data_IF_017720957933
#
_entry.id   IF_017720957933
#
_cell.length_a   1.000
_cell.length_b   1.000
_cell.length_c   1.000
_cell.angle_alpha   90.00
_cell.angle_beta   90.00
_cell.angle_gamma   90.00
#
_symmetry.space_group_name_H-M   'P 1'
#
loop_
_entity.id
_entity.type
_entity.pdbx_description
1 polymer ?
#
# COMPACT_ATOMS: atom_id res chain seq x y z
N UNK A 1 24.48 31.99 36.15
CA UNK A 1 24.20 31.57 35.22
C UNK A 1 24.58 30.78 34.73
N UNK A 2 23.83 29.26 35.02
CA UNK A 2 24.12 27.76 34.44
C UNK A 2 22.85 27.91 33.52
N UNK A 3 23.51 27.44 32.05
CA UNK A 3 22.71 26.77 30.98
C UNK A 3 22.47 25.77 30.86
N UNK A 4 21.45 25.10 31.81
CA UNK A 4 20.98 23.44 31.53
C UNK A 4 20.17 23.33 30.07
N UNK A 5 20.82 22.76 29.21
CA UNK A 5 20.47 22.55 28.03
C UNK A 5 19.84 21.27 27.97
N UNK A 6 18.49 21.40 28.19
CA UNK A 6 17.97 19.91 28.31
C UNK A 6 18.04 19.44 26.86
N UNK A 7 19.05 18.33 27.42
CA UNK A 7 18.77 17.48 25.96
C UNK A 7 17.20 16.55 25.94
N UNK A 8 16.63 16.74 25.01
CA UNK A 8 14.86 16.01 25.06
C UNK A 8 15.83 14.33 24.87
N UNK A 9 15.14 13.89 25.65
CA UNK A 9 15.43 12.45 26.16
C UNK A 9 14.03 11.76 25.19
N UNK A 10 14.24 11.40 24.27
CA UNK A 10 13.37 10.60 23.18
C UNK A 10 13.37 9.40 24.22
N UNK A 11 11.52 9.27 24.92
CA UNK A 11 11.27 8.41 25.49
C UNK A 11 11.64 6.93 25.04
N UNK A 12 12.18 5.99 25.85
CA UNK A 12 12.76 4.95 25.11
C UNK A 12 11.51 4.15 25.30
N UNK A 13 10.08 4.16 24.07
CA UNK A 13 9.22 3.42 24.05
C UNK A 13 9.43 2.15 23.07
N UNK A 14 8.78 1.17 23.13
CA UNK A 14 9.35 0.08 22.17
C UNK A 14 8.87 0.26 20.63
N UNK A 15 10.01 0.40 19.61
CA UNK A 15 9.70 0.42 18.38
C UNK A 15 8.50 -0.37 17.86
N UNK A 16 7.61 0.25 17.18
CA UNK A 16 6.38 -0.03 16.23
C UNK A 16 6.92 -0.90 14.97
N UNK A 17 6.42 -2.66 15.09
CA UNK A 17 6.77 -3.81 13.89
C UNK A 17 6.00 -3.00 13.25
N UNK A 18 6.57 -3.10 11.57
CA UNK A 18 5.75 -2.68 10.54
C UNK A 18 5.78 -3.36 9.40
N UNK A 19 5.22 -4.67 9.44
CA UNK A 19 5.06 -5.03 7.65
C UNK A 19 4.23 -4.40 6.45
N UNK A 20 4.47 -4.67 5.23
CA UNK A 20 3.92 -4.01 4.09
C UNK A 20 3.90 -4.62 3.28
N UNK A 21 2.83 -5.12 3.04
CA UNK A 21 2.21 -6.44 2.23
C UNK A 21 1.63 -5.45 1.15
N UNK A 22 1.93 -6.29 -0.17
CA UNK A 22 1.49 -5.74 -1.63
C UNK A 22 0.30 -6.35 -1.94
N UNK A 23 -0.97 -5.78 -2.44
CA UNK A 23 -1.91 -6.47 -2.78
C UNK A 23 -2.50 -6.31 -4.15
N UNK A 24 -3.04 -7.60 -4.82
CA UNK A 24 -3.08 -7.51 -6.27
C UNK A 24 -4.91 -7.38 -6.81
N UNK A 25 -5.52 -6.56 -6.02
CA UNK A 25 -6.40 -5.95 -6.12
C UNK A 25 -7.91 -7.26 -6.54
N UNK A 26 -8.46 -6.59 -7.51
CA UNK A 26 -9.24 -7.79 -8.41
C UNK A 26 -8.86 -9.13 -8.35
N UNK A 27 -7.38 -8.91 -8.90
CA UNK A 27 -6.42 -10.41 -9.24
C UNK A 27 -6.45 -11.36 -8.02
N UNK A 28 -7.03 -11.16 -6.69
CA UNK A 28 -7.47 -12.21 -5.83
C UNK A 28 -8.58 -12.90 -6.06
N UNK A 29 -9.51 -12.19 -6.93
CA UNK A 29 -10.87 -13.05 -6.89
C UNK A 29 -10.17 -14.52 -8.33
N UNK A 30 -9.19 -14.24 -8.98
CA UNK A 30 -8.79 -14.80 -10.15
C UNK A 30 -7.45 -15.54 -9.55
N UNK A 31 -6.20 -15.20 -8.70
CA UNK A 31 -5.69 -16.02 -8.13
C UNK A 31 -5.07 -17.11 -7.45
N UNK A 32 -5.09 -18.40 -8.14
CA UNK A 32 -4.70 -19.34 -7.06
C UNK A 32 -3.70 -19.46 -6.31
N UNK A 33 -2.52 -18.24 -6.36
CA UNK A 33 -2.01 -18.45 -5.57
C UNK A 33 -1.77 -17.34 -3.96
N UNK A 34 -2.52 -16.44 -4.86
CA UNK A 34 -2.95 -15.08 -3.55
C UNK A 34 -4.12 -15.13 -3.85
N UNK A 35 -4.90 -15.93 -3.62
CA UNK A 35 -6.20 -15.49 -3.58
C UNK A 35 -6.79 -14.89 -1.90
N UNK A 36 -7.77 -14.87 -1.74
CA UNK A 36 -8.85 -14.08 -0.86
C UNK A 36 -8.21 -15.08 0.39
N UNK A 37 -8.44 -16.13 0.53
CA UNK A 37 -8.40 -17.28 1.67
C UNK A 37 -6.48 -16.69 1.77
N UNK A 38 -5.84 -17.30 1.14
CA UNK A 38 -4.33 -16.77 1.26
C UNK A 38 -4.36 -15.22 1.81
N UNK A 39 -4.75 -14.34 1.76
CA UNK A 39 -4.79 -13.18 2.06
C UNK A 39 -5.34 -12.80 3.76
N UNK A 40 -6.30 -13.90 4.07
CA UNK A 40 -7.06 -13.88 5.43
C UNK A 40 -5.95 -14.63 5.73
N UNK A 41 -5.21 -15.44 5.37
CA UNK A 41 -4.27 -16.27 6.28
C UNK A 41 -2.68 -14.79 6.70
N UNK A 42 -2.62 -14.84 5.52
CA UNK A 42 -1.69 -13.75 5.95
C UNK A 42 -1.81 -12.55 6.62
N UNK A 43 -2.68 -11.84 6.62
CA UNK A 43 -3.00 -11.28 8.14
C UNK A 43 -3.33 -11.72 9.27
N UNK A 44 -3.96 -12.85 9.25
CA UNK A 44 -4.04 -13.65 10.53
C UNK A 44 -2.56 -13.89 11.38
N UNK A 45 -1.48 -14.61 10.03
CA UNK A 45 -0.56 -14.30 10.57
C UNK A 45 0.55 -13.22 11.29
N UNK A 46 0.61 -11.98 9.98
CA UNK A 46 1.00 -11.13 10.50
C UNK A 46 0.34 -10.17 12.19
N UNK A 47 -0.76 -10.70 12.76
CA UNK A 47 -1.67 -10.50 13.58
C UNK A 47 -1.15 -8.44 14.11
N UNK A 48 -1.90 -8.07 12.95
CA UNK A 48 -1.88 -6.30 13.48
C UNK A 48 -2.66 -5.49 14.52
N UNK A 49 -2.42 -5.21 15.30
CA UNK A 49 -3.42 -3.77 16.44
C UNK A 49 -3.85 -3.08 14.92
N UNK A 50 -3.17 -2.62 13.93
CA UNK A 50 -3.80 -1.83 13.03
C UNK A 50 -3.53 -2.10 11.66
N UNK A 51 -4.19 -1.85 10.60
CA UNK A 51 -4.08 -1.70 9.79
C UNK A 51 -3.79 -0.64 8.49
N UNK A 52 -2.92 -0.23 8.25
CA UNK A 52 -3.28 0.92 7.30
C UNK A 52 -3.59 0.66 5.75
N UNK A 53 -4.33 1.35 5.03
CA UNK A 53 -4.54 0.59 4.03
C UNK A 53 -4.94 1.38 2.80
N UNK A 54 -5.24 0.84 1.67
CA UNK A 54 -5.34 1.73 0.54
C UNK A 54 -6.61 2.06 0.14
N UNK A 55 -7.83 2.98 1.44
CA UNK A 55 -8.92 3.04 0.95
C UNK A 55 -8.91 4.50 1.52
N UNK A 56 -9.35 5.48 0.62
CA UNK A 56 -9.18 7.27 0.56
C UNK A 56 -10.39 7.35 2.16
N UNK A 57 -9.70 8.07 3.04
CA UNK A 57 -10.44 8.71 4.01
C UNK A 57 -12.12 8.77 3.76
N UNK A 58 -12.24 9.89 3.06
CA UNK A 58 -13.72 9.55 2.15
C UNK A 58 -14.67 8.65 2.17
N UNK A 59 -14.21 7.60 1.64
CA UNK A 59 -14.82 6.85 1.48
C UNK A 59 -14.75 5.74 2.42
N UNK A 60 -13.71 5.56 3.44
CA UNK A 60 -13.54 4.82 4.19
C UNK A 60 -14.90 4.92 5.21
N UNK A 61 -15.29 5.98 5.91
CA UNK A 61 -15.70 6.35 6.66
C UNK A 61 -17.54 6.47 6.28
N UNK A 62 -18.15 6.15 4.93
CA UNK A 62 -19.37 5.76 4.54
C UNK A 62 -18.81 4.05 4.42
N UNK A 63 -18.33 3.38 3.65
CA UNK A 63 -18.16 2.02 3.96
C UNK A 63 -18.18 1.49 4.80
N UNK A 64 -17.49 2.03 6.09
CA UNK A 64 -17.83 1.48 7.71
C UNK A 64 -19.24 1.43 8.37
N UNK A 65 -19.68 2.53 8.03
CA UNK A 65 -20.82 2.28 8.50
C UNK A 65 -21.97 1.71 7.87
N UNK A 66 -21.60 1.59 6.51
CA UNK A 66 -22.43 0.25 6.15
C UNK A 66 -22.15 -0.77 6.37
N UNK A 67 -21.17 -1.11 6.75
CA UNK A 67 -20.12 -2.70 6.94
C UNK A 67 -21.25 -2.89 8.79
N UNK A 68 -20.69 -1.94 9.62
CA UNK A 68 -21.15 -1.74 10.96
C UNK A 68 -22.74 -1.93 10.55
N UNK A 69 -23.93 -1.71 10.12
CA UNK A 69 -24.86 -1.58 10.20
C UNK A 69 -25.78 -3.03 9.49
N UNK A 70 -25.06 -3.23 8.48
CA UNK A 70 -25.83 -4.46 7.69
C UNK A 70 -24.51 -5.68 6.80
N UNK A 71 -23.23 -5.10 7.68
CA UNK A 71 -22.34 -6.52 7.44
C UNK A 71 -21.75 -6.54 5.83
N UNK A 72 -22.55 -5.62 5.17
CA UNK A 72 -22.16 -5.37 3.33
C UNK A 72 -21.71 -4.10 3.19
N UNK A 73 -20.80 -3.72 2.27
CA UNK A 73 -20.48 -2.39 1.83
C UNK A 73 -20.94 -2.34 0.16
N UNK A 74 -21.48 -1.41 0.02
CA UNK A 74 -22.16 -0.77 -1.04
C UNK A 74 -21.39 0.46 -1.75
N UNK A 75 -20.76 1.39 -1.08
CA UNK A 75 -19.91 2.28 -1.38
C UNK A 75 -18.83 1.65 -2.42
N UNK A 76 -19.05 2.59 -4.20
CA UNK A 76 -18.57 1.96 -5.43
C UNK A 76 -17.29 1.64 -5.32
N UNK A 77 -16.65 3.01 -4.39
CA UNK A 77 -15.12 2.56 -4.71
C UNK A 77 -14.12 1.44 -3.42
N UNK A 78 -14.84 1.29 -2.63
CA UNK A 78 -14.25 0.22 -2.06
C UNK A 78 -15.04 -1.24 -2.18
N UNK A 79 -16.13 -1.42 -2.38
CA UNK A 79 -16.78 -2.59 -3.07
C UNK A 79 -16.00 -2.84 -4.20
N UNK A 80 -14.97 -2.24 -4.84
CA UNK A 80 -14.72 -3.01 -6.04
C UNK A 80 -13.31 -3.91 -6.11
N UNK A 81 -12.75 -3.82 -4.37
CA UNK A 81 -11.84 -4.20 -3.91
C UNK A 81 -12.18 -4.97 -2.63
N UNK A 82 -12.03 -6.86 -3.57
CA UNK A 82 -12.07 -7.46 -2.67
C UNK A 82 -11.52 -7.88 -1.19
N UNK A 83 -10.30 -7.64 -1.40
CA UNK A 83 -9.43 -7.52 -0.45
C UNK A 83 -10.08 -6.57 0.81
N UNK A 84 -11.01 -5.87 0.57
CA UNK A 84 -11.47 -4.89 1.84
C UNK A 84 -12.55 -5.29 1.94
N UNK A 85 -13.60 -5.98 1.27
CA UNK A 85 -14.94 -6.11 1.48
C UNK A 85 -15.29 -7.83 1.74
N UNK A 86 -14.49 -8.72 1.23
CA UNK A 86 -14.34 -9.90 1.60
C UNK A 86 -13.60 -10.30 2.62
N UNK A 87 -12.54 -9.54 2.98
CA UNK A 87 -11.40 -9.99 4.02
C UNK A 87 -10.93 -9.10 5.39
N UNK A 88 -10.54 -7.44 4.42
CA UNK A 88 -10.11 -6.58 5.62
C UNK A 88 -11.20 -6.36 6.80
N UNK A 89 -12.16 -5.94 6.28
CA UNK A 89 -13.72 -5.91 7.15
C UNK A 89 -14.29 -6.69 8.12
N UNK A 90 -14.39 -7.69 7.28
CA UNK A 90 -15.10 -9.32 7.99
C UNK A 90 -13.78 -9.51 9.31
N UNK A 91 -12.36 -9.54 8.93
CA UNK A 91 -11.46 -9.66 9.68
C UNK A 91 -10.86 -8.79 11.19
N UNK A 92 -11.62 -7.44 10.76
CA UNK A 92 -11.21 -6.36 11.30
C UNK A 92 -12.75 -6.51 12.53
N UNK A 93 -13.57 -7.09 12.42
CA UNK A 93 -14.75 -7.27 13.09
C UNK A 93 -14.58 -8.87 14.03
N UNK A 94 -13.67 -9.19 13.37
CA UNK A 94 -13.45 -10.81 14.13
C UNK A 94 -12.30 -10.48 15.41
N UNK A 95 -11.04 -9.98 14.51
CA UNK A 95 -10.22 -9.62 15.33
C UNK A 95 -9.70 -8.33 16.23
N UNK A 96 -10.62 -7.42 16.03
CA UNK A 96 -10.99 -5.98 16.50
C UNK A 96 -9.60 -5.27 16.54
N UNK A 97 -8.76 -5.50 15.33
CA UNK A 97 -7.36 -4.41 14.67
C UNK A 97 -8.14 -2.97 14.81
N UNK A 98 -7.73 -1.61 14.25
CA UNK A 98 -8.41 -0.70 13.63
C UNK A 98 -7.70 -0.59 11.98
N UNK A 99 -8.73 -0.32 11.38
CA UNK A 99 -8.77 -0.03 10.15
C UNK A 99 -8.13 1.82 9.90
N UNK A 100 -7.00 1.95 9.45
CA UNK A 100 -7.17 3.14 9.01
C UNK A 100 -6.92 4.08 7.55
N UNK A 101 -7.83 4.35 6.70
CA UNK A 101 -7.38 5.00 5.66
C UNK A 101 -6.05 5.58 5.20
N UNK A 102 -5.46 5.18 4.32
CA UNK A 102 -4.00 6.10 3.91
C UNK A 102 -4.10 6.53 2.58
N UNK A 103 -5.48 5.92 1.71
CA UNK A 103 -5.00 6.17 0.64
C UNK A 103 -5.17 8.33 0.03
N UNK A 104 -4.05 8.59 -0.93
CA UNK A 104 -4.60 10.00 -0.73
C UNK A 104 -5.43 10.39 -1.79
N UNK A 105 -5.56 9.42 -2.48
CA UNK A 105 -6.79 9.81 -3.71
C UNK A 105 -7.95 10.34 -3.59
N UNK A 106 -8.35 11.38 -4.40
CA UNK A 106 -9.86 12.29 -4.31
C UNK A 106 -10.41 11.87 -6.22
N UNK A 107 -11.64 11.94 -5.58
CA UNK A 107 -11.94 11.87 -7.21
C UNK A 107 -11.70 12.98 -8.02
N UNK A 108 -11.41 14.24 -7.39
CA UNK A 108 -11.21 15.14 -8.02
C UNK A 108 -9.64 15.17 -8.98
N UNK A 109 -8.97 14.54 -7.99
CA UNK A 109 -7.48 14.22 -8.39
C UNK A 109 -7.34 13.26 -9.45
N UNK A 110 -8.44 12.05 -9.30
CA UNK A 110 -8.30 11.09 -10.54
C UNK A 110 -8.77 11.57 -11.58
N UNK A 111 -10.23 12.65 -12.02
CA UNK A 111 -10.71 12.99 -12.63
C UNK A 111 -9.67 13.76 -13.65
N UNK A 112 -8.86 14.93 -13.31
CA UNK A 112 -7.97 15.74 -13.13
C UNK A 112 -6.53 15.11 -13.97
N UNK A 113 -5.98 14.26 -13.24
CA UNK A 113 -5.32 13.26 -14.11
C UNK A 113 -5.61 12.13 -15.21
N UNK A 114 -7.11 11.90 -15.05
CA UNK A 114 -7.46 11.37 -16.78
C UNK A 114 -7.55 12.30 -17.75
N UNK A 115 -7.99 13.56 -17.34
CA UNK A 115 -7.84 14.80 -18.37
C UNK A 115 -6.90 14.78 -19.08
N UNK A 116 -5.40 14.93 -17.85
CA UNK A 116 -4.30 15.98 -18.61
C UNK A 116 -3.45 14.26 -19.11
N UNK A 117 -3.69 13.41 -18.72
CA UNK A 117 -2.86 12.07 -19.46
C UNK A 117 -3.47 12.23 -20.89
N UNK A 118 -4.74 12.38 -21.05
CA UNK A 118 -5.45 12.48 -22.41
C UNK A 118 -4.91 13.53 -23.15
N UNK A 119 -4.32 14.93 -22.67
CA UNK A 119 -3.88 15.85 -23.54
C UNK A 119 -2.15 15.50 -23.61
N UNK A 120 -1.37 14.87 -22.35
CA UNK A 120 -0.37 14.63 -22.29
C UNK A 120 0.12 13.90 -23.77
N UNK A 121 -1.03 12.51 -23.84
CA UNK A 121 -0.67 11.69 -24.78
C UNK A 121 -1.09 12.08 -26.86
N UNK A 122 -1.52 13.36 -26.74
CA UNK A 122 -1.83 14.25 -28.32
C UNK A 122 0.09 15.11 -28.09
N UNK A 123 -0.12 15.56 -26.83
CA UNK A 123 1.24 16.75 -26.48
C UNK A 123 2.50 16.09 -26.42
N UNK A 124 2.59 15.05 -26.62
CA UNK A 124 3.60 14.76 -25.76
C UNK A 124 3.76 12.75 -26.13
N UNK A 125 3.54 12.88 -27.33
CA UNK A 125 3.64 11.09 -28.02
C UNK A 125 4.49 10.49 -27.75
N UNK A 126 5.93 10.91 -27.98
CA UNK A 126 7.78 10.22 -27.48
C UNK A 126 7.26 9.86 -26.03
N UNK A 127 7.02 10.73 -25.01
CA UNK A 127 6.69 10.77 -23.39
C UNK A 127 6.35 9.26 -22.91
N UNK A 128 4.89 9.52 -24.34
CA UNK A 128 3.47 8.48 -24.07
C UNK A 128 4.45 6.96 -24.06
N UNK A 129 4.99 7.35 -25.43
CA UNK A 129 5.61 6.00 -25.83
C UNK A 129 6.52 5.52 -24.95
N UNK A 130 7.24 6.03 -24.29
CA UNK A 130 8.22 5.62 -23.09
C UNK A 130 7.64 4.88 -21.85
N UNK A 131 6.48 6.14 -21.57
CA UNK A 131 5.96 5.32 -20.53
C UNK A 131 5.04 4.13 -20.55
N UNK A 132 4.51 3.93 -22.14
CA UNK A 132 3.74 2.68 -22.01
C UNK A 132 4.77 1.17 -22.27
N UNK A 133 5.59 1.68 -22.69
CA UNK A 133 7.15 0.73 -22.35
C UNK A 133 7.60 0.28 -21.28
N UNK A 134 7.58 1.55 -20.44
CA UNK A 134 7.86 1.02 -19.42
C UNK A 134 6.94 0.23 -18.30
N UNK A 135 5.57 0.39 -18.44
CA UNK A 135 4.55 -0.26 -17.99
C UNK A 135 4.41 -1.39 -18.45
N UNK A 136 4.68 -1.74 -20.08
CA UNK A 136 4.60 -3.07 -20.21
C UNK A 136 5.78 -3.79 -20.10
N UNK A 137 6.62 -3.48 -19.86
CA UNK A 137 8.07 -3.97 -18.89
C UNK A 137 7.71 -4.58 -17.90
N UNK A 138 7.31 -4.23 -16.55
CA UNK A 138 7.03 -4.51 -15.50
C UNK A 138 6.14 -5.28 -15.62
N UNK A 139 5.20 -6.06 -16.13
CA UNK A 139 3.97 -7.29 -16.69
C UNK A 139 4.77 -8.86 -17.51
N UNK A 140 5.92 -7.95 -18.02
CA UNK A 140 6.42 -9.02 -18.84
C UNK A 140 7.81 -9.51 -17.77
N UNK A 141 8.82 -8.69 -17.34
CA UNK A 141 9.99 -8.86 -16.53
C UNK A 141 9.10 -9.47 -15.30
N UNK A 142 7.96 -8.70 -14.56
CA UNK A 142 6.95 -10.22 -13.29
C UNK A 142 6.57 -11.39 -14.14
N UNK A 143 6.47 -11.53 -15.10
CA UNK A 143 6.05 -12.86 -15.93
C UNK A 143 7.07 -13.62 -16.11
N UNK A 144 7.90 -13.20 -16.65
CA UNK A 144 9.29 -13.92 -17.15
C UNK A 144 10.06 -14.39 -15.77
N UNK A 145 10.05 -13.61 -14.52
CA UNK A 145 10.51 -13.62 -13.44
C UNK A 145 9.76 -14.97 -12.19
N UNK A 146 8.60 -15.16 -12.92
CA UNK A 146 7.31 -16.03 -12.33
C UNK A 146 7.22 -15.20 -10.75
N UNK A 147 6.36 -13.66 -11.03
CA UNK A 147 5.77 -12.73 -9.72
C UNK A 147 4.62 -12.17 -10.02
N UNK A 148 4.12 -12.46 -11.08
CA UNK A 148 3.02 -12.17 -11.43
C UNK A 148 1.56 -11.48 -10.29
N UNK A 149 1.51 -13.53 -9.44
CA UNK A 149 0.88 -13.55 -8.26
C UNK A 149 0.59 -14.15 -7.32
N UNK A 150 2.27 -14.72 -7.46
CA UNK A 150 2.25 -15.09 -5.78
C UNK A 150 3.16 -14.41 -5.16
N UNK A 151 1.92 -14.40 -3.69
CA UNK A 151 2.66 -13.63 -2.66
C UNK A 151 3.66 -13.99 -1.98
N UNK A 152 4.88 -14.68 -2.51
CA UNK A 152 5.99 -15.26 -1.99
C UNK A 152 7.18 -14.14 -2.97
N UNK A 153 7.11 -14.20 -4.12
CA UNK A 153 7.59 -13.29 -5.01
C UNK A 153 7.17 -11.45 -4.29
N UNK A 154 5.92 -11.43 -4.68
CA UNK A 154 6.01 -9.81 -4.99
C UNK A 154 5.87 -9.57 -4.10
N UNK A 155 6.68 -9.95 -2.51
CA UNK A 155 6.92 -9.37 -1.25
C UNK A 155 8.47 -9.27 -1.18
N UNK A 156 8.91 -9.67 -2.44
CA UNK A 156 10.90 -9.12 -2.60
C UNK A 156 10.91 -7.82 -2.98
N UNK A 157 12.48 -7.60 -2.59
CA UNK A 157 13.05 -6.81 -3.47
C UNK A 157 13.13 -6.62 -4.82
N UNK A 158 13.49 -7.83 -5.23
CA UNK A 158 13.33 -7.61 -6.80
C UNK A 158 11.78 -7.39 -7.60
N UNK A 159 10.91 -7.58 -7.04
CA UNK A 159 9.49 -7.13 -7.48
C UNK A 159 9.30 -5.87 -7.83
N UNK A 160 10.01 -4.96 -6.38
CA UNK A 160 9.94 -3.48 -5.97
C UNK A 160 11.21 -2.93 -7.17
N UNK A 161 12.07 -3.34 -7.51
CA UNK A 161 13.08 -2.91 -8.37
C UNK A 161 12.50 -2.88 -10.19
N UNK A 162 11.62 -3.84 -10.11
CA UNK A 162 11.42 -3.85 -11.57
C UNK A 162 9.90 -3.02 -11.47
N UNK A 163 9.14 -2.98 -10.85
CA UNK A 163 8.44 -1.65 -10.53
C UNK A 163 8.32 -0.72 -10.78
N UNK A 164 10.05 0.00 -9.79
CA UNK A 164 10.71 1.20 -10.04
C UNK A 164 11.24 1.20 -10.95
N UNK A 165 11.91 0.70 -12.14
CA UNK A 165 12.36 0.81 -13.09
C UNK A 165 11.20 1.10 -14.45
N UNK A 166 9.97 0.22 -14.23
CA UNK A 166 9.05 0.48 -15.08
C UNK A 166 7.85 1.58 -14.94
N UNK A 167 7.96 2.22 -13.63
CA UNK A 167 7.22 3.37 -13.53
C UNK A 167 8.39 4.70 -13.59
N UNK A 168 9.45 4.51 -14.26
CA UNK A 168 10.65 5.44 -13.86
C UNK A 168 10.32 6.35 -15.05
N UNK A 169 9.75 6.07 -16.18
CA UNK A 169 9.76 6.88 -17.29
C UNK A 169 8.14 7.80 -16.52
N UNK A 170 7.21 7.07 -16.84
CA UNK A 170 6.26 8.12 -16.00
C UNK A 170 5.87 9.02 -15.23
N UNK A 171 7.17 8.32 -14.25
CA UNK A 171 7.18 9.97 -12.99
C UNK A 171 8.22 10.63 -13.43
N UNK A 172 9.05 10.50 -14.14
CA UNK A 172 10.19 11.38 -14.96
C UNK A 172 9.31 12.51 -15.85
N UNK A 173 8.43 12.24 -16.92
CA UNK A 173 7.82 12.45 -17.70
C UNK A 173 6.42 13.36 -17.08
N UNK A 174 5.80 13.02 -16.32
CA UNK A 174 4.34 12.97 -15.73
C UNK A 174 4.23 13.59 -14.53
N UNK A 175 4.99 13.19 -13.61
CA UNK A 175 5.09 13.57 -12.39
C UNK A 175 4.36 15.14 -12.21
N UNK A 176 5.33 16.09 -12.17
CA UNK A 176 5.06 17.30 -11.77
C UNK A 176 3.91 17.71 -12.51
N UNK A 177 3.53 17.76 -14.15
CA UNK A 177 2.71 17.83 -14.96
C UNK A 177 0.87 17.34 -14.37
N UNK A 178 1.29 16.56 -13.81
CA UNK A 178 -0.24 15.82 -12.90
C UNK A 178 -0.25 16.52 -11.73
N UNK A 179 0.60 16.77 -10.83
CA UNK A 179 0.51 17.63 -9.57
C UNK A 179 0.46 16.54 -8.54
N UNK A 180 -0.73 16.49 -8.20
CA UNK A 180 -0.84 15.45 -6.88
C UNK A 180 -0.97 14.15 -7.37
N UNK A 181 -1.47 13.86 -8.65
CA UNK A 181 -2.09 13.00 -9.60
C UNK A 181 -1.00 12.54 -10.24
N UNK A 182 0.59 13.05 -10.22
CA UNK A 182 1.40 12.21 -10.46
C UNK A 182 2.70 11.27 -9.94
N UNK A 183 3.24 10.15 -10.33
CA UNK A 183 3.96 9.21 -9.50
C UNK A 183 4.16 9.25 -7.91
N UNK A 184 5.54 10.18 -8.10
CA UNK A 184 5.96 10.09 -6.35
C UNK A 184 4.99 10.92 -6.12
N UNK A 185 4.69 12.18 -6.03
CA UNK A 185 3.80 12.55 -5.52
C UNK A 185 2.34 12.44 -4.74
N UNK A 186 2.13 10.98 -5.68
CA UNK A 186 1.04 10.55 -5.22
C UNK A 186 1.39 9.55 -3.89
N UNK A 187 2.39 9.05 -4.01
CA UNK A 187 3.48 7.72 -3.26
C UNK A 187 3.51 9.01 -1.58
N UNK A 188 4.01 9.71 -1.94
CA UNK A 188 4.56 10.71 -0.56
C UNK A 188 3.36 10.95 -0.19
N UNK A 189 1.96 11.52 -0.70
CA UNK A 189 0.57 11.97 -0.26
C UNK A 189 0.30 10.67 0.33
N UNK A 190 0.20 9.20 0.12
CA UNK A 190 -0.20 8.42 0.77
C UNK A 190 0.92 7.47 1.97
N UNK A 191 2.08 8.08 1.37
CA UNK A 191 3.19 7.78 2.95
C UNK A 191 2.71 8.88 4.30
N UNK A 192 2.71 10.61 3.56
CA UNK A 192 2.01 11.08 4.65
C UNK A 192 0.78 10.67 5.62
N UNK A 193 -0.09 10.01 5.03
CA UNK A 193 -1.12 9.68 5.99
C UNK A 193 -0.53 8.07 6.76
N UNK A 194 0.42 7.43 6.01
CA UNK A 194 0.90 6.09 6.55
C UNK A 194 1.46 6.71 7.90
N UNK A 195 2.36 7.64 7.92
CA UNK A 195 3.25 8.36 8.78
C UNK A 195 2.51 8.88 9.76
N UNK A 196 1.72 9.44 9.62
CA UNK A 196 0.58 10.43 10.57
C UNK A 196 -0.20 8.93 11.72
N UNK A 197 -0.33 7.96 10.74
CA UNK A 197 -1.18 7.06 11.42
C UNK A 197 -0.13 6.22 12.58
N UNK A 198 1.23 5.94 11.95
CA UNK A 198 2.45 5.41 12.73
C UNK A 198 2.77 6.09 14.28
N UNK A 199 2.72 7.82 13.36
CA UNK A 199 2.93 8.78 14.75
C UNK A 199 1.70 8.59 15.80
N UNK A 200 0.55 8.11 15.82
CA UNK A 200 -0.34 7.85 16.76
C UNK A 200 -0.23 6.55 17.61
N UNK A 201 1.02 5.85 16.84
CA UNK A 201 1.00 4.34 17.87
C UNK A 201 2.89 4.49 18.48
N UNK A 202 3.74 5.51 18.15
CA UNK A 202 4.78 5.57 18.48
C UNK A 202 5.47 5.03 19.76
N UNK A 203 6.03 4.19 20.04
CA UNK A 203 6.47 3.94 21.51
C UNK A 203 6.26 2.90 22.22
N UNK A 204 4.61 2.31 21.46
CA UNK A 204 3.51 1.17 22.57
C UNK A 204 3.69 0.01 22.10
N UNK A 205 4.85 -0.32 20.74
CA UNK A 205 5.55 -1.65 20.57
C UNK A 205 4.05 -2.43 19.91
N UNK A 206 3.01 -1.95 19.28
CA UNK A 206 2.18 -2.30 18.27
C UNK A 206 2.74 -2.59 16.75
N UNK A 207 2.09 -3.62 16.58
CA UNK A 207 2.26 -4.22 14.65
C UNK A 207 1.00 -3.59 14.30
N UNK A 208 1.66 -3.36 12.87
CA UNK A 208 0.81 -2.68 12.29
C UNK A 208 1.05 -3.15 10.57
N UNK A 209 -0.14 -3.59 10.04
CA UNK A 209 0.16 -4.20 8.41
C UNK A 209 -0.21 -2.56 8.08
N UNK A 210 0.86 -2.66 6.65
CA UNK A 210 0.36 -1.65 5.65
C UNK A 210 0.23 -2.08 4.30
N UNK A 211 -1.52 -2.24 3.94
CA UNK A 211 -1.93 -3.01 2.62
C UNK A 211 -2.03 -1.89 1.71
N UNK A 212 -1.69 -1.87 0.61
CA UNK A 212 -1.96 -1.22 -0.75
C UNK A 212 -1.47 -1.84 -1.90
N UNK A 213 -1.60 -1.76 -2.94
CA UNK A 213 -1.64 -2.33 -4.34
C UNK A 213 -0.30 -2.30 -4.77
N UNK A 214 0.14 -3.81 -4.91
CA UNK A 214 1.38 -4.04 -4.69
C UNK A 214 2.62 -3.38 -5.24
N UNK A 215 2.65 -2.39 -6.66
CA UNK A 215 3.46 -1.20 -7.15
C UNK A 215 3.49 -0.05 -6.33
N UNK A 216 3.33 -0.05 -5.04
CA UNK A 216 3.17 1.37 -4.01
C UNK A 216 4.13 0.67 -3.27
N UNK A 217 4.29 -0.98 -2.71
CA UNK A 217 4.97 -0.92 -1.68
C UNK A 217 6.38 -0.82 -1.91
N UNK A 218 7.43 -1.08 -2.70
CA UNK A 218 8.69 -0.48 -2.69
C UNK A 218 8.56 1.10 -2.51
N UNK A 219 7.76 1.97 -2.75
CA UNK A 219 8.21 3.27 -2.00
C UNK A 219 7.32 3.53 -0.77
N UNK A 220 6.58 3.01 -0.68
CA UNK A 220 6.17 2.91 1.14
C UNK A 220 6.90 2.31 2.37
N UNK A 221 8.10 0.83 1.81
CA UNK A 221 9.13 0.08 2.45
C UNK A 221 10.11 1.51 2.72
N UNK A 222 10.60 2.60 1.27
CA UNK A 222 11.60 3.03 1.24
C UNK A 222 11.71 4.19 1.97
N UNK A 223 10.21 4.77 2.42
CA UNK A 223 10.01 5.72 3.43
C UNK A 223 9.60 5.33 4.77
N UNK A 224 9.80 3.82 5.04
CA UNK A 224 9.49 3.90 6.37
C UNK A 224 11.04 3.27 6.84
N UNK A 225 12.12 3.02 5.68
CA UNK A 225 13.37 3.08 6.25
C UNK A 225 13.78 4.12 6.69
N UNK A 226 13.40 5.24 6.68
CA UNK A 226 13.71 6.35 7.31
C UNK A 226 13.41 6.31 8.45
N UNK A 227 12.42 5.84 9.00
CA UNK A 227 12.33 6.17 10.36
C UNK A 227 12.79 4.86 11.25
N UNK A 228 13.21 5.84 12.41
CA UNK A 228 14.57 5.52 13.21
C UNK A 228 13.30 4.71 14.66
N UNK A 229 11.89 4.78 14.79
CA UNK A 229 11.29 4.92 15.66
C UNK A 229 10.21 3.34 15.39
N UNK A 230 10.06 3.00 14.29
CA UNK A 230 9.86 1.24 13.35
C UNK A 230 10.89 0.80 13.29
N UNK A 231 10.75 -1.01 13.10
CA UNK A 231 10.92 -1.84 12.58
C UNK A 231 10.21 -2.78 11.48
N UNK A 232 10.64 -2.45 10.45
CA UNK A 232 10.24 -3.38 9.30
C UNK A 232 10.09 -4.62 9.64
N UNK A 233 9.55 -5.56 9.47
CA UNK A 233 9.13 -7.14 9.56
C UNK A 233 9.24 -7.76 8.26
N UNK A 234 9.56 -9.04 7.90
CA UNK A 234 10.02 -9.36 6.84
C UNK A 234 8.36 -10.18 6.12
N UNK A 235 8.15 -9.92 5.43
CA UNK A 235 6.82 -10.40 4.81
C UNK A 235 6.76 -11.79 4.24
N UNK A 236 7.69 -11.43 3.82
CA UNK A 236 7.95 -12.87 3.28
C UNK A 236 8.17 -13.76 4.57
N UNK A 237 8.62 -13.77 5.50
CA UNK A 237 8.28 -15.10 6.84
C UNK A 237 7.16 -14.69 7.12
N UNK A 238 6.30 -13.63 6.92
CA UNK A 238 4.68 -13.41 7.48
C UNK A 238 4.09 -14.31 6.41
N UNK A 239 4.43 -14.46 4.97
CA UNK A 239 3.81 -15.62 4.40
C UNK A 239 4.32 -16.43 4.36
N UNK A 240 5.32 -17.07 4.54
CA UNK A 240 5.58 -18.34 4.89
C UNK A 240 5.25 -19.03 6.21
N UNK A 241 4.98 -18.04 6.92
CA UNK A 241 4.41 -18.47 8.03
C UNK A 241 2.99 -18.76 7.95
N UNK A 242 2.17 -18.36 7.07
CA UNK A 242 0.85 -18.52 6.76
C UNK A 242 0.35 -19.30 5.92
N UNK A 243 1.84 -19.47 5.14
CA UNK A 243 1.37 -20.77 3.78
C UNK A 243 2.13 -21.95 3.57
N UNK A 244 2.46 -22.25 4.75
CA UNK A 244 3.80 -22.94 4.85
C UNK A 244 4.93 -22.65 3.89
N UNK A 245 5.67 -23.96 3.33
CA UNK A 245 7.12 -24.14 2.45
C UNK A 245 7.09 -23.94 1.12
N UNK A 246 5.75 -23.63 1.00
CA UNK A 246 4.93 -24.22 -0.78
C UNK A 246 5.31 -25.04 -1.50
N UNK A 247 4.17 -25.01 -2.52
CA UNK A 247 4.60 -27.25 -3.02
C UNK A 247 5.80 -26.95 -4.07
#
# INVERSE_FOLDING_TARGET
MACRSGSNEVKSGKPTEVVVLGMIHSGHLESELYGLEQLEAILRAARPDLVLTEIPPDRFEAAAAEFAATGTITEPRVRAFPEYVDVLFPLQAELGFEIVPCAAWTREMADDRRAKLSELEVTQPRETAETDAGFASIEAEHQAAGMLDDPRTIHTDGYDEIVKIGTGPYDRHFNDALGLGGWSNINDAHWALCAAALDRVRGRGMRVAITFGAWHKGRLRAALAERTDCVELDANAIVREALGPGR
#
